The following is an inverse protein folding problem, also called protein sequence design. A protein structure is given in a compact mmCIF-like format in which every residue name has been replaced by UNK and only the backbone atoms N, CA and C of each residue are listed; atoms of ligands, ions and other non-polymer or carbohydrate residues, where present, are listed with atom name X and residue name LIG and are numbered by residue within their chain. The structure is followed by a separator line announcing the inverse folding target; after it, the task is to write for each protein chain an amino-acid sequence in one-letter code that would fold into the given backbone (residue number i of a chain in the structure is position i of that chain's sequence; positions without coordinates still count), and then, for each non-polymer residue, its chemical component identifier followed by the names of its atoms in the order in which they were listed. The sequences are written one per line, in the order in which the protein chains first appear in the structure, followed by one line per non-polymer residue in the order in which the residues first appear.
data_IF_898292324880
#
_entry.id   IF_898292324880
#
_cell.length_a   1.000
_cell.length_b   1.000
_cell.length_c   1.000
_cell.angle_alpha   90.00
_cell.angle_beta   90.00
_cell.angle_gamma   90.00
#
_symmetry.space_group_name_H-M   'P 1'
#
loop_
_entity.id
_entity.type
_entity.pdbx_description
1 polymer ?
#
# COMPACT_ATOMS: atom_id res chain seq x y z
N UNK A 1 25.48 -9.94 -5.98
CA UNK A 1 25.25 -9.63 -6.98
C UNK A 1 24.40 -8.04 -7.00
N UNK A 2 25.12 -7.18 -7.28
CA UNK A 2 24.42 -5.79 -7.14
C UNK A 2 23.50 -5.79 -8.02
N UNK A 3 23.01 -4.50 -7.36
CA UNK A 3 21.45 -4.74 -7.71
C UNK A 3 21.09 -3.37 -8.54
N UNK A 4 21.15 -4.07 -10.04
CA UNK A 4 21.22 -3.17 -11.14
C UNK A 4 20.15 -1.88 -10.66
N UNK A 5 20.39 -0.81 -10.54
CA UNK A 5 19.52 0.36 -10.60
C UNK A 5 18.93 0.74 -12.12
N UNK A 6 17.49 0.30 -11.80
CA UNK A 6 16.47 0.60 -12.94
C UNK A 6 16.09 2.21 -13.35
N UNK A 7 16.93 3.00 -14.01
CA UNK A 7 16.37 4.20 -14.48
C UNK A 7 15.86 3.89 -16.20
N UNK A 8 14.66 4.76 -15.81
CA UNK A 8 13.75 4.94 -16.86
C UNK A 8 13.24 6.38 -17.31
N UNK A 9 13.19 6.70 -18.81
CA UNK A 9 13.11 7.89 -19.22
C UNK A 9 11.68 7.73 -19.85
N UNK A 10 10.49 8.68 -19.60
CA UNK A 10 9.45 8.83 -20.06
C UNK A 10 9.53 10.39 -20.23
N UNK A 11 7.75 10.52 -21.90
CA UNK A 11 8.21 12.00 -22.07
C UNK A 11 6.71 12.86 -21.59
N UNK A 12 6.61 12.12 -20.74
CA UNK A 12 5.13 12.73 -20.39
C UNK A 12 4.46 12.13 -18.19
N UNK A 13 4.48 12.85 -17.73
CA UNK A 13 3.88 12.41 -16.20
C UNK A 13 2.67 11.20 -16.18
N UNK A 14 1.79 11.39 -17.02
CA UNK A 14 0.85 9.96 -17.77
C UNK A 14 1.68 9.03 -17.51
N UNK A 15 2.82 8.83 -18.88
CA UNK A 15 3.34 7.55 -18.90
C UNK A 15 4.10 6.87 -17.33
N UNK A 16 4.97 7.77 -16.42
CA UNK A 16 5.02 7.56 -15.46
C UNK A 16 3.79 6.80 -14.02
N UNK A 17 2.83 7.62 -14.49
CA UNK A 17 1.73 7.41 -13.31
C UNK A 17 1.21 5.72 -14.06
N UNK A 18 1.01 5.75 -15.33
CA UNK A 18 0.98 4.08 -15.76
C UNK A 18 2.00 3.28 -15.44
N UNK A 19 3.02 3.54 -15.59
CA UNK A 19 4.40 2.55 -15.10
C UNK A 19 4.39 2.70 -13.76
N UNK A 20 3.68 3.14 -12.80
CA UNK A 20 3.87 2.66 -11.19
C UNK A 20 2.81 2.13 -10.92
N UNK A 21 1.71 2.39 -11.36
CA UNK A 21 0.20 1.27 -11.77
C UNK A 21 0.45 0.23 -12.15
N UNK A 22 1.40 0.10 -13.23
CA UNK A 22 1.49 -1.48 -13.67
C UNK A 22 2.93 -2.30 -12.41
N UNK A 23 3.53 -1.21 -12.27
CA UNK A 23 4.33 -2.01 -11.13
C UNK A 23 4.18 -2.34 -9.79
N UNK A 24 2.74 -1.69 -9.43
CA UNK A 24 2.30 -1.73 -7.87
C UNK A 24 1.09 -3.11 -8.55
N UNK A 25 0.27 -3.25 -9.64
CA UNK A 25 0.19 -4.48 -10.00
C UNK A 25 0.79 -5.39 -10.09
N UNK A 26 1.81 -5.96 -10.56
CA UNK A 26 2.82 -6.68 -10.92
C UNK A 26 3.28 -6.92 -9.55
N UNK A 27 4.14 -6.00 -8.42
CA UNK A 27 4.91 -6.14 -7.11
C UNK A 27 3.39 -6.59 -5.56
N UNK A 28 2.09 -6.18 -6.21
CA UNK A 28 1.27 -5.95 -4.83
C UNK A 28 1.97 -4.58 -3.98
N UNK A 29 2.88 -3.83 -4.16
CA UNK A 29 3.08 -3.06 -3.64
C UNK A 29 2.97 -1.40 -4.02
N UNK A 30 2.20 -0.47 -2.93
CA UNK A 30 1.58 0.44 -2.90
C UNK A 30 2.80 1.77 -2.75
N UNK A 31 2.45 2.84 -3.29
CA UNK A 31 3.53 4.11 -3.22
C UNK A 31 2.10 5.33 -3.16
N UNK A 32 3.04 6.23 -2.14
CA UNK A 32 1.76 7.36 -1.61
C UNK A 32 3.25 8.42 -2.55
N UNK A 33 2.11 10.03 -2.58
CA UNK A 33 3.31 11.09 -2.66
C UNK A 33 3.92 11.56 -1.61
N UNK A 34 5.29 11.59 -1.63
CA UNK A 34 6.09 11.95 0.13
C UNK A 34 6.05 13.43 -0.75
N UNK A 35 6.28 13.89 -1.60
CA UNK A 35 6.88 15.12 -2.07
C UNK A 35 6.57 15.24 -3.48
N UNK A 36 5.82 16.42 -4.25
CA UNK A 36 5.55 16.72 -5.22
C UNK A 36 6.09 18.66 -5.59
N UNK A 37 7.28 18.89 -6.40
CA UNK A 37 7.53 20.56 -6.18
C UNK A 37 6.41 20.76 -6.96
N UNK A 38 5.81 22.29 -6.59
CA UNK A 38 5.13 22.79 -8.09
C UNK A 38 5.23 23.14 -9.27
N UNK A 39 6.48 23.43 -9.88
CA UNK A 39 6.87 23.28 -10.89
C UNK A 39 7.09 22.02 -11.73
N UNK A 40 6.70 20.54 -11.14
CA UNK A 40 6.55 19.31 -11.65
C UNK A 40 5.14 18.87 -12.54
N UNK A 41 5.57 18.63 -13.91
CA UNK A 41 4.20 18.51 -14.83
C UNK A 41 4.47 19.81 -15.67
N UNK A 42 4.46 20.39 -15.62
CA UNK A 42 4.13 21.99 -16.10
C UNK A 42 5.18 22.04 -17.77
N UNK A 43 4.57 21.69 -18.43
CA UNK A 43 4.94 21.62 -20.25
C UNK A 43 5.73 23.21 -20.62
N UNK A 44 5.08 24.07 -20.00
CA UNK A 44 5.59 25.39 -20.58
C UNK A 44 6.83 25.54 -19.80
N UNK A 45 7.91 24.51 -19.58
CA UNK A 45 8.84 24.43 -19.17
C UNK A 45 9.93 24.97 -19.86
N UNK A 46 10.66 26.50 -19.92
CA UNK A 46 11.74 26.64 -20.98
C UNK A 46 13.02 26.94 -20.32
N UNK A 47 14.12 26.48 -21.11
CA UNK A 47 15.26 26.98 -20.61
C UNK A 47 15.88 28.21 -20.03
N UNK A 48 16.44 28.75 -18.82
CA UNK A 48 16.45 29.86 -18.07
C UNK A 48 18.14 29.58 -17.91
N UNK A 49 18.85 31.18 -18.46
CA UNK A 49 20.02 31.17 -18.63
C UNK A 49 20.62 31.42 -16.81
N UNK A 50 19.42 32.10 -15.54
CA UNK A 50 20.04 32.02 -14.73
C UNK A 50 19.97 30.79 -13.87
N UNK A 51 19.43 29.74 -14.20
CA UNK A 51 18.90 28.50 -13.55
C UNK A 51 20.23 27.08 -13.26
N UNK A 52 20.38 26.54 -12.41
CA UNK A 52 21.47 25.79 -12.17
C UNK A 52 21.49 24.72 -13.19
N UNK A 53 22.67 24.56 -13.71
CA UNK A 53 23.31 23.42 -14.72
C UNK A 53 23.57 22.58 -14.09
N UNK A 54 22.81 20.96 -14.18
CA UNK A 54 23.55 19.56 -13.28
C UNK A 54 23.61 18.91 -14.00
N UNK A 55 24.53 17.90 -13.63
CA UNK A 55 25.38 16.98 -14.42
C UNK A 55 24.74 15.00 -14.28
N UNK A 56 24.22 15.22 -12.80
CA UNK A 56 23.80 14.24 -12.16
C UNK A 56 22.63 14.28 -11.04
N UNK A 57 21.69 13.24 -10.97
CA UNK A 57 20.33 13.75 -9.48
C UNK A 57 20.27 12.32 -9.47
N UNK A 58 19.74 12.38 -8.38
CA UNK A 58 19.16 10.43 -7.89
C UNK A 58 18.41 9.94 -8.59
N UNK A 59 17.83 10.49 -9.51
CA UNK A 59 16.74 9.92 -10.59
C UNK A 59 17.81 9.68 -11.84
N UNK A 60 18.90 10.42 -12.42
CA UNK A 60 20.08 10.42 -13.58
C UNK A 60 21.10 10.17 -13.35
N UNK A 61 21.48 9.38 -13.76
CA UNK A 61 23.19 9.12 -13.77
C UNK A 61 23.73 10.52 -14.59
N UNK A 62 24.96 10.59 -14.76
CA UNK A 62 25.70 11.28 -14.99
C UNK A 62 25.86 10.18 -16.78
N UNK A 63 25.36 10.83 -17.37
CA UNK A 63 25.06 10.45 -19.27
C UNK A 63 25.87 11.66 -19.77
N UNK A 64 26.85 12.58 -19.63
CA UNK A 64 27.79 13.58 -20.45
C UNK A 64 26.81 14.59 -20.80
N UNK A 65 25.39 14.45 -20.92
CA UNK A 65 24.36 15.44 -21.06
C UNK A 65 23.89 16.76 -20.09
N UNK A 66 24.79 18.32 -20.18
CA UNK A 66 23.88 18.72 -18.96
C UNK A 66 22.30 18.80 -19.19
N UNK A 67 22.01 19.63 -18.14
CA UNK A 67 20.66 19.19 -17.77
C UNK A 67 20.20 20.48 -16.58
N UNK A 68 18.91 21.30 -16.75
CA UNK A 68 17.98 21.76 -15.74
C UNK A 68 16.80 21.38 -15.08
N UNK A 69 16.95 21.01 -13.97
CA UNK A 69 16.04 20.89 -13.58
C UNK A 69 14.65 21.80 -13.44
N UNK A 70 13.42 20.91 -13.61
CA UNK A 70 12.63 21.66 -13.73
C UNK A 70 12.08 21.78 -12.26
N UNK A 71 11.60 20.39 -12.34
CA UNK A 71 11.07 19.99 -10.60
C UNK A 71 11.21 18.65 -10.21
N UNK A 72 11.05 18.38 -9.08
CA UNK A 72 10.87 16.92 -8.66
C UNK A 72 9.36 16.20 -8.07
N UNK A 73 9.64 14.60 -8.18
CA UNK A 73 8.26 13.99 -7.59
C UNK A 73 8.89 12.95 -6.80
N UNK A 74 8.84 12.70 -5.50
CA UNK A 74 9.10 11.56 -4.88
C UNK A 74 7.76 11.01 -4.58
N UNK A 75 7.94 9.47 -4.78
CA UNK A 75 7.17 8.41 -4.39
C UNK A 75 7.37 7.92 -3.16
N UNK A 76 6.67 7.75 -2.21
CA UNK A 76 7.35 6.47 -1.36
C UNK A 76 6.06 5.63 -0.97
N UNK A 77 7.13 4.32 -0.63
CA UNK A 77 6.09 2.54 -0.33
C UNK A 77 5.12 3.27 0.69
N UNK A 78 3.44 2.41 0.15
CA UNK A 78 3.05 3.07 1.49
C UNK A 78 2.88 2.71 2.75
N UNK A 79 4.02 1.40 2.71
CA UNK A 79 4.75 1.12 4.28
C UNK A 79 5.46 1.69 4.83
N UNK A 80 5.79 3.20 4.17
CA UNK A 80 7.14 3.79 4.77
C UNK A 80 6.75 3.96 5.59
N UNK A 81 7.73 5.35 6.63
CA UNK A 81 7.86 6.19 7.26
C UNK A 81 6.88 6.48 8.22
N UNK A 82 6.36 6.18 9.26
CA UNK A 82 5.18 6.78 10.19
C UNK A 82 5.05 8.29 10.73
N UNK A 83 5.07 9.47 9.78
CA UNK A 83 4.99 10.79 9.89
C UNK A 83 4.34 10.91 11.39
N UNK A 84 2.82 10.45 11.63
CA UNK A 84 2.25 11.15 12.54
C UNK A 84 2.39 10.46 13.95
N UNK A 85 3.50 9.91 14.05
CA UNK A 85 3.85 9.31 15.70
C UNK A 85 3.42 10.13 16.40
N UNK A 86 4.29 11.16 16.92
CA UNK A 86 3.55 12.07 17.96
C UNK A 86 2.03 12.17 17.60
N UNK A 87 1.54 12.85 16.92
CA UNK A 87 -0.44 12.95 17.05
C UNK A 87 -0.79 12.00 17.54
N UNK A 88 -0.44 10.31 16.70
CA UNK A 88 -0.99 9.07 17.56
C UNK A 88 -0.52 8.78 19.10
N UNK A 89 0.37 9.14 19.56
CA UNK A 89 0.78 9.15 20.93
C UNK A 89 -0.17 10.25 21.63
N UNK A 90 -0.28 10.96 21.45
CA UNK A 90 -1.64 12.05 21.66
C UNK A 90 -2.65 11.42 21.88
N UNK A 91 -2.94 10.69 21.23
CA UNK A 91 -4.36 10.38 20.84
C UNK A 91 -4.53 8.78 21.77
N UNK A 92 -3.24 8.22 22.11
CA UNK A 92 -3.25 7.33 22.24
C UNK A 92 -3.29 7.21 23.74
N UNK A 93 -2.44 8.33 24.46
CA UNK A 93 -2.68 8.55 25.88
C UNK A 93 -4.05 9.27 26.19
N UNK A 94 -4.43 10.09 25.36
CA UNK A 94 -6.34 10.68 25.58
C UNK A 94 -7.15 9.61 25.97
N UNK A 95 -6.89 8.36 24.93
CA UNK A 95 -7.61 7.21 25.25
C UNK A 95 -7.38 6.38 26.30
N UNK A 96 -6.03 6.40 26.71
CA UNK A 96 -5.91 6.13 27.91
C UNK A 96 -6.48 6.38 29.60
N UNK A 97 -6.64 7.79 29.49
CA UNK A 97 -7.12 8.36 30.08
C UNK A 97 -8.36 8.17 30.27
N UNK A 98 -9.33 7.99 29.11
CA UNK A 98 -10.31 7.72 29.14
C UNK A 98 -10.87 6.58 29.48
N UNK A 99 -10.12 5.62 29.17
CA UNK A 99 -9.83 4.15 29.74
C UNK A 99 -9.98 3.94 31.30
N UNK A 100 -8.98 4.37 31.88
CA UNK A 100 -9.05 4.54 33.24
C UNK A 100 -10.45 5.00 34.06
N UNK A 101 -10.89 5.70 33.27
CA UNK A 101 -12.79 6.54 33.14
C UNK A 101 -13.60 5.30 32.93
N UNK A 102 -13.66 4.59 32.45
CA UNK A 102 -14.22 3.43 31.56
C UNK A 102 -14.13 2.45 31.33
N UNK A 103 -14.51 1.65 32.22
CA UNK A 103 -13.78 -0.12 31.89
C UNK A 103 -14.26 -0.68 30.48
N UNK A 104 -14.82 -0.09 29.22
CA UNK A 104 -15.46 -0.74 28.30
C UNK A 104 -14.78 -0.79 27.03
N UNK A 105 -13.81 0.24 27.26
CA UNK A 105 -13.16 0.43 25.70
C UNK A 105 -12.16 -0.30 25.37
N UNK A 106 -12.57 -1.35 24.14
CA UNK A 106 -11.87 -2.39 23.39
C UNK A 106 -10.84 -1.57 22.46
N UNK A 107 -9.60 -2.00 22.92
CA UNK A 107 -8.80 -1.82 22.24
C UNK A 107 -7.99 -2.52 20.96
N UNK A 108 -7.93 -1.86 19.56
CA UNK A 108 -7.26 -2.34 18.22
C UNK A 108 -6.00 -3.41 18.65
N UNK A 109 -5.72 -4.38 17.93
CA UNK A 109 -4.50 -5.04 18.06
C UNK A 109 -3.30 -4.62 17.38
N UNK A 110 -3.90 -3.52 16.41
CA UNK A 110 -2.21 -2.70 15.66
C UNK A 110 -2.57 -1.49 15.55
N UNK A 111 -1.79 -0.95 15.91
CA UNK A 111 -1.65 0.61 15.87
C UNK A 111 -1.91 1.10 14.80
N UNK A 112 -0.81 0.91 13.49
CA UNK A 112 -0.60 1.24 12.13
C UNK A 112 0.31 0.02 11.42
N UNK A 113 -0.21 0.48 9.93
CA UNK A 113 0.74 0.12 8.58
C UNK A 113 1.77 0.19 7.83
N UNK A 114 2.19 1.10 8.68
CA UNK A 114 3.56 1.76 8.80
C UNK A 114 4.98 1.13 9.30
N UNK A 115 5.54 0.72 8.68
CA UNK A 115 6.84 0.06 9.03
C UNK A 115 8.35 0.40 8.87
N UNK A 116 8.05 1.67 8.39
CA UNK A 116 9.26 2.53 7.96
C UNK A 116 9.90 1.61 6.56
N UNK A 117 9.36 1.61 6.02
CA UNK A 117 10.01 1.25 4.16
C UNK A 117 11.20 2.53 3.53
N UNK A 118 12.05 1.81 3.38
CA UNK A 118 12.95 2.86 3.06
C UNK A 118 12.91 3.05 1.16
N UNK A 119 12.22 2.14 0.37
CA UNK A 119 12.05 2.00 -1.15
C UNK A 119 10.92 3.94 -1.49
N UNK A 120 11.99 4.39 -2.33
CA UNK A 120 11.29 5.61 -2.81
C UNK A 120 11.65 5.45 -4.20
N UNK A 121 10.41 5.64 -5.19
CA UNK A 121 10.68 6.17 -6.36
C UNK A 121 11.16 7.95 -6.61
N UNK A 122 12.22 8.02 -7.04
CA UNK A 122 12.56 8.99 -7.59
C UNK A 122 12.33 9.49 -8.96
N UNK A 123 11.15 11.44 -9.10
CA UNK A 123 11.45 11.12 -10.37
C UNK A 123 11.64 12.90 -10.68
N UNK A 124 12.52 12.90 -11.67
CA UNK A 124 13.08 14.17 -12.04
C UNK A 124 12.45 14.67 -13.35
N UNK A 125 11.84 15.61 -13.23
CA UNK A 125 11.30 16.51 -14.90
C UNK A 125 12.18 17.07 -15.32
N UNK A 126 13.09 17.32 -16.45
CA UNK A 126 14.43 18.32 -16.26
C UNK A 126 14.46 18.39 -17.87
N UNK A 127 14.94 19.70 -18.42
CA UNK A 127 15.19 19.67 -19.84
C UNK A 127 16.94 20.07 -20.30
N UNK A 128 17.01 18.47 -21.27
CA UNK A 128 18.36 18.31 -21.08
C UNK A 128 18.64 18.64 -22.37
N UNK A 129 20.48 19.75 -23.03
CA UNK A 129 20.80 20.17 -23.98
C UNK A 129 22.04 18.93 -24.44
N UNK A 130 21.29 18.37 -25.76
CA UNK A 130 22.45 17.08 -26.39
C UNK A 130 23.42 17.82 -27.25
N UNK A 131 23.22 19.58 -27.26
CA UNK A 131 24.19 19.94 -28.07
C UNK A 131 25.34 20.62 -27.49
N UNK A 132 25.73 19.99 -26.05
CA UNK A 132 26.66 20.71 -24.78
C UNK A 132 26.86 19.06 -24.49
N UNK A 133 26.79 17.92 -25.19
CA UNK A 133 27.40 16.83 -24.73
C UNK A 133 28.93 17.05 -24.40
N UNK A 134 29.65 16.04 -23.20
CA UNK A 134 30.85 15.64 -22.98
C UNK A 134 31.36 14.82 -22.54
N UNK A 135 32.67 14.37 -23.24
CA UNK A 135 32.93 12.74 -23.27
C UNK A 135 33.28 12.58 -22.15
N UNK A 136 33.99 13.17 -21.11
CA UNK A 136 35.17 13.21 -20.07
C UNK A 136 34.14 13.81 -18.86
N UNK A 137 34.24 13.59 -17.85
CA UNK A 137 33.18 13.53 -16.76
C UNK A 137 34.56 14.07 -15.63
N UNK A 138 35.24 15.29 -16.32
CA UNK A 138 35.91 16.28 -15.42
C UNK A 138 35.55 17.69 -14.82
N UNK A 139 35.79 17.74 -13.85
CA UNK A 139 35.39 19.38 -13.37
C UNK A 139 35.59 20.22 -14.10
N UNK A 140 36.73 20.55 -14.78
CA UNK A 140 36.98 21.56 -16.00
C UNK A 140 36.09 21.54 -16.92
N UNK A 141 35.54 20.20 -17.45
CA UNK A 141 34.90 19.89 -19.00
C UNK A 141 33.35 20.30 -18.33
N UNK A 142 33.13 19.92 -17.26
CA UNK A 142 31.59 20.54 -16.87
C UNK A 142 31.60 21.70 -16.37
N UNK A 143 32.57 22.35 -16.19
CA UNK A 143 32.34 24.15 -15.76
C UNK A 143 32.21 24.61 -17.32
N UNK A 144 33.15 24.11 -17.98
CA UNK A 144 33.09 25.18 -19.34
C UNK A 144 32.19 24.58 -20.07
N UNK A 145 31.49 23.57 -20.59
CA UNK A 145 30.40 23.19 -21.10
C UNK A 145 29.30 24.06 -20.21
N UNK A 146 29.15 24.24 -19.20
CA UNK A 146 28.05 25.24 -18.38
C UNK A 146 28.29 26.42 -18.96
N UNK A 147 29.49 26.80 -18.96
CA UNK A 147 29.79 28.11 -18.99
C UNK A 147 29.34 28.37 -20.32
N UNK A 148 29.38 27.85 -21.24
CA UNK A 148 29.03 28.12 -23.10
C UNK A 148 27.76 27.73 -22.68
N UNK A 149 27.05 26.87 -22.46
CA UNK A 149 25.49 26.36 -22.35
C UNK A 149 25.05 28.21 -21.58
N UNK A 150 25.60 28.29 -20.70
CA UNK A 150 24.64 29.63 -20.04
C UNK A 150 24.91 31.16 -21.50
N UNK A 151 26.12 31.02 -21.96
CA UNK A 151 26.29 31.81 -22.53
C UNK A 151 25.31 32.04 -23.69
N UNK A 152 25.39 30.93 -24.76
CA UNK A 152 24.22 30.33 -26.13
C UNK A 152 22.72 30.85 -25.52
N UNK A 153 22.35 30.37 -24.16
CA UNK A 153 20.77 30.56 -23.31
C UNK A 153 20.98 32.20 -22.99
N UNK A 154 21.83 33.15 -22.75
CA UNK A 154 21.37 34.00 -22.96
C UNK A 154 22.12 35.11 -24.12
N UNK A 155 22.25 34.35 -25.13
CA UNK A 155 22.40 35.28 -26.38
C UNK A 155 21.23 35.12 -27.29
N UNK A 156 21.12 33.69 -27.09
CA UNK A 156 20.19 32.76 -28.19
C UNK A 156 19.09 32.08 -27.93
N UNK A 157 18.48 32.21 -26.70
CA UNK A 157 17.48 30.79 -26.11
C UNK A 157 16.83 30.00 -26.80
N UNK A 158 16.07 30.59 -28.05
CA UNK A 158 15.63 29.84 -29.26
C UNK A 158 16.19 29.06 -30.06
N UNK A 159 17.52 29.25 -30.38
CA UNK A 159 18.47 28.50 -30.93
C UNK A 159 19.39 27.05 -30.05
N UNK A 160 18.82 27.16 -29.03
CA UNK A 160 19.45 25.97 -28.26
C UNK A 160 18.30 24.69 -28.26
N UNK A 161 19.05 23.91 -28.74
CA UNK A 161 18.36 22.57 -28.52
C UNK A 161 18.29 22.09 -27.08
N UNK A 162 16.99 21.75 -27.06
CA UNK A 162 16.59 21.70 -25.81
C UNK A 162 15.72 20.51 -25.77
N UNK A 163 15.25 19.52 -24.97
CA UNK A 163 14.75 18.25 -24.81
C UNK A 163 14.11 18.07 -23.77
N UNK A 164 12.45 17.81 -23.32
CA UNK A 164 11.81 17.74 -21.98
C UNK A 164 11.89 16.63 -21.43
N UNK A 165 11.97 15.89 -20.74
CA UNK A 165 12.12 14.57 -20.45
C UNK A 165 12.21 14.24 -18.48
N UNK A 166 11.54 13.35 -18.40
CA UNK A 166 11.12 12.73 -17.46
C UNK A 166 11.91 11.36 -17.16
N UNK A 167 12.95 11.72 -16.25
CA UNK A 167 13.66 10.59 -15.53
C UNK A 167 13.48 10.23 -14.03
N UNK A 168 12.63 8.87 -14.79
CA UNK A 168 12.90 7.58 -13.30
C UNK A 168 13.14 6.57 -12.85
N UNK A 169 13.66 6.67 -11.33
CA UNK A 169 14.38 6.10 -10.49
C UNK A 169 13.81 5.17 -9.60
N UNK A 170 13.03 3.59 -10.48
CA UNK A 170 12.03 2.75 -9.59
C UNK A 170 12.99 1.79 -8.54
N UNK A 171 12.60 2.05 -7.14
CA UNK A 171 13.46 1.31 -5.88
C UNK A 171 13.38 -0.34 -6.66
N UNK A 172 14.61 -1.18 -6.25
CA UNK A 172 14.73 -2.61 -6.20
C UNK A 172 14.14 -2.97 -5.29
N UNK A 173 13.06 -4.64 -5.76
CA UNK A 173 12.57 -5.64 -4.41
C UNK A 173 13.22 -5.61 -3.23
N UNK A 174 15.09 -5.29 -3.20
CA UNK A 174 15.54 -5.25 -2.18
C UNK A 174 15.56 -4.07 -1.04
N UNK A 175 15.15 -3.01 -1.62
CA UNK A 175 15.12 -1.79 -1.03
C UNK A 175 13.88 -1.72 -0.06
N UNK A 176 12.74 -2.73 -0.79
CA UNK A 176 11.56 -3.34 0.38
C UNK A 176 12.20 -3.74 1.94
N UNK A 177 13.08 -3.77 2.26
CA UNK A 177 13.26 -4.69 3.18
C UNK A 177 13.18 -4.74 4.64
N UNK A 178 11.98 -3.63 4.88
CA UNK A 178 11.50 -3.84 6.22
C UNK A 178 10.12 -4.50 6.27
N UNK A 179 9.65 -5.14 5.38
CA UNK A 179 8.40 -5.44 4.94
C UNK A 179 8.52 -7.07 4.13
N UNK A 180 7.53 -8.02 4.27
CA UNK A 180 7.26 -8.86 3.30
C UNK A 180 6.81 -8.10 1.75
N UNK A 181 7.03 -8.43 0.53
CA UNK A 181 6.58 -8.38 -0.70
C UNK A 181 5.38 -9.20 -0.58
N UNK A 182 4.17 -8.64 -0.65
CA UNK A 182 3.00 -9.05 -0.84
C UNK A 182 3.08 -10.75 -1.78
N UNK A 183 3.34 -11.69 -1.43
CA UNK A 183 3.15 -12.74 -1.96
C UNK A 183 3.48 -14.17 -0.60
N UNK A 184 3.99 -13.81 0.46
CA UNK A 184 4.48 -14.97 1.39
C UNK A 184 3.24 -14.93 2.64
N UNK A 185 2.13 -13.15 2.36
CA UNK A 185 1.38 -13.28 3.52
C UNK A 185 -0.22 -13.56 3.26
N UNK A 186 -0.52 -13.62 1.68
CA UNK A 186 -1.72 -13.53 1.47
C UNK A 186 -2.11 -15.14 1.65
N UNK A 187 -1.59 -16.22 0.79
CA UNK A 187 -1.60 -17.45 0.86
C UNK A 187 -2.25 -18.04 1.92
N UNK A 188 -1.77 -17.21 3.38
CA UNK A 188 -2.43 -17.78 4.42
C UNK A 188 -4.13 -17.49 4.70
N UNK A 189 -4.37 -16.28 4.87
CA UNK A 189 -5.51 -15.35 4.60
C UNK A 189 -6.59 -16.05 3.52
N UNK A 190 -6.16 -16.50 2.59
CA UNK A 190 -6.99 -16.76 1.34
C UNK A 190 -6.94 -18.39 1.41
N UNK A 191 -5.43 -19.19 2.10
CA UNK A 191 -6.33 -20.68 2.58
C UNK A 191 -7.90 -21.00 3.16
N UNK A 192 -7.61 -20.56 4.93
CA UNK A 192 -8.55 -19.95 5.57
C UNK A 192 -9.90 -19.78 4.97
N UNK A 193 -9.84 -19.16 4.17
CA UNK A 193 -11.22 -18.66 3.69
C UNK A 193 -11.43 -19.69 2.43
N UNK A 194 -10.59 -20.34 1.95
CA UNK A 194 -11.01 -21.46 0.65
C UNK A 194 -11.65 -22.93 1.93
N UNK A 195 -11.12 -23.00 2.96
CA UNK A 195 -11.02 -23.93 3.93
C UNK A 195 -12.23 -23.80 4.55
N UNK A 196 -12.89 -22.46 4.84
CA UNK A 196 -14.53 -22.40 5.06
C UNK A 196 -15.25 -22.69 4.62
N UNK A 197 -14.71 -22.07 3.08
CA UNK A 197 -15.90 -22.27 1.77
C UNK A 197 -16.21 -24.04 1.37
N UNK A 198 -14.62 -24.59 1.73
CA UNK A 198 -15.41 -25.93 1.27
C UNK A 198 -16.15 -26.79 2.36
N UNK A 199 -16.06 -26.10 3.72
CA UNK A 199 -16.26 -26.80 4.50
C UNK A 199 -17.88 -26.67 4.47
N UNK A 200 -18.62 -25.23 4.14
CA UNK A 200 -19.85 -24.83 3.58
C UNK A 200 -20.44 -25.61 3.10
N UNK A 201 -19.62 -25.64 1.51
CA UNK A 201 -20.01 -27.10 0.57
C UNK A 201 -20.46 -28.18 1.03
N UNK A 202 -19.47 -28.52 1.60
CA UNK A 202 -19.74 -30.29 2.57
C UNK A 202 -20.97 -30.19 3.15
N UNK A 203 -21.20 -29.11 3.96
CA UNK A 203 -22.39 -29.16 4.64
C UNK A 203 -23.74 -28.93 3.80
N UNK A 204 -23.96 -28.21 2.81
CA UNK A 204 -25.19 -28.05 1.98
C UNK A 204 -25.08 -29.51 1.38
N UNK A 205 -23.79 -30.17 0.67
CA UNK A 205 -24.19 -31.51 0.17
C UNK A 205 -24.64 -32.30 1.08
N UNK A 206 -24.32 -32.12 2.83
CA UNK A 206 -24.16 -32.96 3.70
C UNK A 206 -26.47 -33.15 3.68
N UNK A 207 -26.76 -31.49 4.12
CA UNK A 207 -28.12 -31.32 4.24
C UNK A 207 -28.99 -31.68 2.99
N UNK A 208 -28.26 -32.02 1.75
CA UNK A 208 -29.13 -31.84 0.66
C UNK A 208 -29.16 -34.05 0.65
N UNK A 209 -28.64 -34.35 0.95
CA UNK A 209 -28.15 -35.89 0.90
C UNK A 209 -29.05 -36.45 1.45
N UNK A 210 -29.50 -35.69 3.05
CA UNK A 210 -30.70 -36.47 3.53
C UNK A 210 -32.21 -36.41 2.75
N UNK A 211 -32.52 -35.27 1.85
CA UNK A 211 -33.73 -34.96 1.28
C UNK A 211 -33.84 -35.58 -0.15
N UNK A 212 -32.38 -36.21 -0.51
CA UNK A 212 -32.70 -37.15 -2.01
C UNK A 212 -33.17 -38.78 -1.99
N UNK A 213 -33.82 -39.11 -3.04
CA UNK A 213 -34.68 -39.98 -2.56
C UNK A 213 -34.24 -41.34 -3.58
N UNK A 214 -33.05 -40.71 -4.47
CA UNK A 214 -32.84 -41.29 -6.07
C UNK A 214 -31.18 -42.09 -5.26
N UNK A 215 -31.51 -43.93 -5.25
CA UNK A 215 -30.37 -44.40 -5.03
C UNK A 215 -29.63 -44.71 -5.81
N UNK A 216 -29.68 -44.37 -7.08
CA UNK A 216 -28.61 -44.16 -8.01
C UNK A 216 -27.58 -43.50 -8.08
N UNK A 217 -28.25 -42.18 -8.18
CA UNK A 217 -27.45 -41.11 -7.66
C UNK A 217 -26.55 -41.05 -6.31
N UNK A 218 -27.27 -41.54 -5.26
CA UNK A 218 -26.80 -41.76 -4.03
C UNK A 218 -25.01 -42.68 -4.12
N UNK A 219 -25.48 -43.80 -4.85
CA UNK A 219 -24.50 -45.03 -5.03
C UNK A 219 -23.17 -43.76 -5.97
N UNK A 220 -23.60 -43.16 -7.19
CA UNK A 220 -22.63 -42.05 -7.72
C UNK A 220 -21.48 -41.37 -7.28
N UNK A 221 -22.66 -40.63 -6.11
CA UNK A 221 -22.15 -39.66 -5.05
C UNK A 221 -20.91 -40.44 -4.49
N UNK A 222 -21.49 -41.15 -3.22
CA UNK A 222 -20.49 -41.54 -2.93
C UNK A 222 -19.08 -42.31 -2.84
N UNK A 223 -19.40 -42.72 -4.47
CA UNK A 223 -17.79 -43.17 -5.32
C UNK A 223 -17.27 -41.76 -5.33
N UNK A 224 -17.88 -40.67 -5.88
CA UNK A 224 -16.84 -39.71 -6.13
C UNK A 224 -16.43 -39.01 -4.66
N UNK A 225 -17.24 -38.90 -3.39
CA UNK A 225 -16.98 -38.22 -2.40
C UNK A 225 -15.74 -39.33 -1.68
N UNK A 226 -15.84 -40.80 -1.99
CA UNK A 226 -14.25 -41.92 -1.61
C UNK A 226 -13.51 -41.32 -2.43
N UNK A 227 -13.56 -40.89 -3.84
CA UNK A 227 -12.31 -40.65 -4.83
C UNK A 227 -11.74 -39.32 -4.61
N UNK A 228 -12.86 -38.60 -4.17
CA UNK A 228 -12.14 -36.79 -3.54
C UNK A 228 -11.64 -37.04 -1.67
N UNK A 229 -12.32 -38.06 -1.02
CA UNK A 229 -11.53 -38.52 0.24
C UNK A 229 -9.76 -39.14 -0.15
N UNK A 230 -9.83 -39.85 -0.83
CA UNK A 230 -8.38 -40.28 -1.32
C UNK A 230 -7.46 -39.91 -1.95
N UNK A 231 -7.58 -38.76 -2.45
CA UNK A 231 -6.70 -37.57 -3.14
C UNK A 231 -6.53 -36.75 -2.14
N UNK A 232 -7.33 -36.46 -1.22
CA UNK A 232 -6.96 -35.64 -0.19
C UNK A 232 -6.05 -35.93 1.10
N UNK A 233 -6.37 -37.21 0.97
CA UNK A 233 -4.92 -38.42 2.09
C UNK A 233 -3.66 -38.26 1.57
N UNK A 234 -4.04 -38.01 0.19
CA UNK A 234 -2.62 -38.60 -0.49
C UNK A 234 -2.20 -37.30 -0.27
N UNK A 235 -2.33 -36.03 -0.24
CA UNK A 235 -1.52 -34.67 0.07
C UNK A 235 -1.56 -34.51 1.33
N UNK A 236 -2.10 -34.72 2.34
CA UNK A 236 -1.64 -34.65 3.62
C UNK A 236 -0.20 -35.80 4.07
N UNK A 237 0.92 -34.89 4.27
CA UNK A 237 2.00 -35.57 5.04
C UNK A 237 1.38 -36.31 6.53
N UNK A 238 1.28 -37.70 5.96
CA UNK A 238 1.99 -38.62 7.11
C UNK A 238 2.90 -38.80 7.85
N UNK A 239 2.84 -37.73 8.94
CA UNK A 239 4.37 -38.58 9.72
C UNK A 239 3.69 -39.89 10.23
N UNK A 240 4.52 -40.79 10.36
CA UNK A 240 4.18 -42.21 11.09
C UNK A 240 3.98 -41.99 12.85
N UNK A 241 2.67 -42.80 12.73
CA UNK A 241 1.56 -42.88 13.80
C UNK A 241 1.45 -41.64 14.73
N UNK A 242 1.17 -40.83 14.35
CA UNK A 242 0.30 -39.97 15.23
C UNK A 242 -0.84 -38.96 14.39
N UNK A 243 -1.80 -38.65 14.50
CA UNK A 243 -2.39 -37.72 13.58
C UNK A 243 -3.03 -37.01 14.53
N UNK A 244 -2.22 -35.89 13.89
CA UNK A 244 -2.60 -34.36 14.64
C UNK A 244 -4.31 -33.69 14.28
N UNK A 245 -4.99 -34.41 14.84
CA UNK A 245 -6.06 -33.81 14.97
C UNK A 245 -6.15 -32.23 15.64
N UNK A 246 -5.54 -31.06 14.58
CA UNK A 246 -6.23 -29.64 14.84
C UNK A 246 -7.55 -29.71 15.30
N UNK A 247 -7.99 -30.38 16.01
CA UNK A 247 -9.32 -30.15 16.51
C UNK A 247 -9.27 -28.87 17.79
N UNK A 248 -9.96 -27.67 17.45
CA UNK A 248 -10.19 -26.87 18.46
C UNK A 248 -10.52 -27.58 19.81
N UNK A 249 -9.59 -27.24 20.42
CA UNK A 249 -10.41 -27.83 21.89
C UNK A 249 -11.30 -27.42 22.37
N UNK A 250 -12.56 -28.04 22.79
CA UNK A 250 -13.97 -27.26 23.78
C UNK A 250 -13.43 -26.80 24.62
N UNK A 251 -12.62 -25.47 25.21
CA UNK A 251 -12.85 -25.44 26.45
C UNK A 251 -13.75 -25.61 27.20
N UNK A 252 -13.58 -26.90 28.30
CA UNK A 252 -14.73 -27.27 29.23
C UNK A 252 -14.41 -26.36 30.39
N UNK A 253 -15.80 -25.20 30.57
CA UNK A 253 -15.59 -24.49 31.64
C UNK A 253 -15.48 -25.03 33.01
N UNK A 254 -14.69 -25.59 33.80
CA UNK A 254 -14.79 -26.33 35.14
C UNK A 254 -16.16 -25.44 35.95
N UNK A 255 -17.29 -26.01 36.03
CA UNK A 255 -18.16 -25.86 36.78
C UNK A 255 -17.27 -25.54 38.50
N UNK A 256 -16.89 -24.87 38.95
CA UNK A 256 -16.02 -25.01 40.69
C UNK A 256 -17.55 -24.38 41.29
N UNK A 257 -18.06 -25.20 41.86
CA UNK A 257 -19.57 -25.21 42.66
C UNK A 257 -18.86 -24.13 44.13
N UNK A 258 -18.28 -23.10 43.93
CA UNK A 258 -18.62 -22.20 45.51
C UNK A 258 -18.98 -21.10 45.52
N UNK A 259 -20.45 -21.37 46.39
CA UNK A 259 -21.04 -20.70 46.85
C UNK A 259 -21.78 -19.50 46.54
N UNK A 260 -22.86 -19.49 46.30
CA UNK A 260 -23.89 -17.89 46.32
C UNK A 260 -23.50 -17.24 47.71
N UNK A 261 -23.35 -15.90 47.51
CA UNK A 261 -24.04 -14.66 48.30
C UNK A 261 -25.39 -14.34 47.85
N UNK A 262 -26.37 -14.16 48.86
CA UNK A 262 -27.60 -13.89 49.38
C UNK A 262 -27.82 -12.68 49.37
N UNK A 263 -28.50 -12.14 48.65
CA UNK A 263 -29.36 -10.95 48.69
C UNK A 263 -27.99 -9.90 49.18
N UNK A 264 -28.61 -8.65 49.04
CA UNK A 264 -29.05 -7.54 48.21
C UNK A 264 -29.40 -5.96 48.70
N UNK A 265 -29.54 -5.03 47.23
CA UNK A 265 -29.94 -3.97 48.10
C UNK A 265 -30.66 -3.33 46.63
N UNK A 266 -32.30 -3.20 46.52
CA UNK A 266 -32.56 -2.66 45.46
C UNK A 266 -32.54 -1.00 45.79
N UNK A 267 -32.21 -0.36 44.54
CA UNK A 267 -32.14 0.86 44.61
C UNK A 267 -32.97 1.86 42.90
N UNK A 268 -33.55 2.58 43.18
CA UNK A 268 -35.05 2.43 42.28
C UNK A 268 -34.34 3.38 40.77
N UNK A 269 -35.54 2.67 39.99
CA UNK A 269 -36.11 3.00 38.73
C UNK A 269 -36.03 4.43 38.69
N UNK A 270 -35.05 5.34 37.94
CA UNK A 270 -35.42 6.97 37.96
C UNK A 270 -35.93 6.77 36.54
N UNK A 271 -37.36 7.10 35.90
CA UNK A 271 -37.75 7.60 34.65
C UNK A 271 -37.02 9.55 34.82
N UNK A 272 -36.27 9.41 33.62
CA UNK A 272 -36.52 11.26 33.29
C UNK A 272 -36.20 10.89 31.46
N UNK A 273 -37.40 11.28 31.06
CA UNK A 273 -37.54 11.59 29.59
C UNK A 273 -37.03 12.63 28.43
N UNK A 274 -36.38 12.27 27.94
CA UNK A 274 -36.55 13.35 26.88
C UNK A 274 -35.33 14.27 26.64
N UNK A 275 -35.03 13.79 25.28
CA UNK A 275 -34.68 15.28 24.24
C UNK A 275 -33.62 14.59 22.93
N UNK A 276 -35.23 14.71 22.07
CA UNK A 276 -34.68 14.41 20.84
C UNK A 276 -34.21 15.84 20.13
N UNK A 277 -32.95 15.74 19.22
CA UNK A 277 -32.26 16.92 18.82
C UNK A 277 -32.54 16.25 17.04
N UNK A 278 -34.07 16.71 16.64
CA UNK A 278 -33.89 16.66 15.09
C UNK A 278 -33.26 17.93 14.77
N UNK A 279 -32.13 17.61 13.66
CA UNK A 279 -31.42 18.40 13.08
C UNK A 279 -31.95 18.19 11.30
N UNK A 280 -32.91 18.92 11.11
CA UNK A 280 -33.24 19.27 9.74
C UNK A 280 -32.46 19.76 8.77
N UNK A 281 -32.90 18.50 8.27
CA UNK A 281 -31.70 19.19 6.63
C UNK A 281 -32.79 20.19 5.74
N UNK A 282 -32.53 20.97 5.90
CA UNK A 282 -32.67 22.57 5.16
C UNK A 282 -31.84 22.38 3.70
N UNK A 283 -32.09 21.82 2.77
CA UNK A 283 -31.30 21.91 1.26
C UNK A 283 -32.43 23.33 0.66
N UNK A 284 -32.06 24.04 0.34
CA UNK A 284 -32.86 25.46 -0.44
C UNK A 284 -31.84 25.80 -1.53
N UNK A 285 -32.31 25.36 -2.87
CA UNK A 285 -31.12 26.00 -3.81
C UNK A 285 -31.94 27.83 -3.54
N UNK A 286 -31.27 28.69 -4.56
CA UNK A 286 -31.54 30.00 -5.07
C UNK A 286 -31.75 29.64 -6.71
N UNK A 287 -33.08 29.60 -6.69
CA UNK A 287 -32.97 29.74 -8.33
C UNK A 287 -33.02 31.28 -8.34
N UNK A 288 -32.51 31.44 -9.61
CA UNK A 288 -32.53 32.47 -10.48
C UNK A 288 -33.90 32.99 -11.13
N UNK A 289 -35.02 33.84 -11.36
CA UNK A 289 -34.78 34.89 -12.41
C UNK A 289 -35.06 36.55 -12.62
N UNK A 290 -35.17 36.86 -13.91
CA UNK A 290 -34.72 38.22 -14.50
C UNK A 290 -33.41 39.17 -14.28
#
# INVERSE_FOLDING_TARGET
MAATLQFSEFDSEDQITKEIAKQEETTSLKYIILRKDKRFGRMDAHPLAGKKISWEVKSHPFSGVPFQVVGTSTYECHQGKDRQVKAKEKHAAKMNKKALEDHALKRRKQNTKKVDCKALINIAHIIRFPGFKIEESTVRSKKEASKDLKAALSEKPSSVKAEVVYCVRFPSLSEHSSHALVGERSSKKNLKVLQKQCAGYLKEITDLTYHLQDEQYLTGLSSHLQSLLQEMKALVPQDKDLTLTLSPRKRKAEEDMATLPTQGASQPFTDSVGQHADLQNTCEEPCLPN
#
